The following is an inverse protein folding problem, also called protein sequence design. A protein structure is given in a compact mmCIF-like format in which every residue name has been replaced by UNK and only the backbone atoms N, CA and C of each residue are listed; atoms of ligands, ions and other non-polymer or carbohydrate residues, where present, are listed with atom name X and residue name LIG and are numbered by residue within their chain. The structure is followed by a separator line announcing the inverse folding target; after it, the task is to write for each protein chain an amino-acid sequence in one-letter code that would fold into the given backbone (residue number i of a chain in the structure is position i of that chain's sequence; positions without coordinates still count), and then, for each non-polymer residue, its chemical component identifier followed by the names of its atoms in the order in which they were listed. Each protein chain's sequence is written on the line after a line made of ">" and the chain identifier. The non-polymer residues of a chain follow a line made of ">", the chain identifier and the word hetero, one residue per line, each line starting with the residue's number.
data_IF_474978272347
#
_entry.id   IF_474978272347
#
_cell.length_a   1.000
_cell.length_b   1.000
_cell.length_c   1.000
_cell.angle_alpha   90.00
_cell.angle_beta   90.00
_cell.angle_gamma   90.00
#
_symmetry.space_group_name_H-M   'P 1'
#
loop_
_entity.id
_entity.type
_entity.pdbx_description
1 polymer ?
#
# COMPACT_ATOMS: atom_id res chain seq x y z
N UNK A 1 22.37 32.18 -11.60
CA UNK A 1 20.78 31.83 -11.34
C UNK A 1 20.79 30.44 -12.61
N UNK A 2 20.88 29.15 -11.81
CA UNK A 2 20.90 28.10 -12.49
C UNK A 2 19.54 27.64 -12.89
N UNK A 3 19.65 27.52 -14.09
CA UNK A 3 17.95 26.80 -15.00
C UNK A 3 17.82 25.74 -14.55
N UNK A 4 16.76 25.96 -13.97
CA UNK A 4 16.55 24.18 -12.87
C UNK A 4 15.39 23.95 -14.41
N UNK A 5 15.65 23.51 -15.54
CA UNK A 5 15.10 22.52 -16.84
C UNK A 5 14.20 21.21 -15.69
N UNK A 6 13.28 21.50 -15.15
CA UNK A 6 12.22 20.33 -14.37
C UNK A 6 12.66 19.34 -15.97
N UNK A 7 13.44 18.28 -15.51
CA UNK A 7 13.69 17.30 -16.75
C UNK A 7 12.06 16.39 -16.71
N UNK A 8 11.73 16.23 -18.20
CA UNK A 8 10.72 15.37 -18.00
C UNK A 8 10.39 14.17 -17.54
N UNK A 9 9.24 13.45 -16.59
CA UNK A 9 9.34 12.01 -15.98
C UNK A 9 9.74 11.21 -17.66
N UNK A 10 10.68 10.15 -16.84
CA UNK A 10 10.31 9.12 -18.50
C UNK A 10 11.78 8.47 -18.18
N UNK A 11 11.57 6.86 -18.72
CA UNK A 11 12.85 5.63 -18.89
C UNK A 11 12.98 5.36 -20.55
N UNK A 12 14.42 5.70 -20.20
CA UNK A 12 14.52 5.42 -21.89
C UNK A 12 15.25 4.41 -22.62
N UNK A 13 16.11 3.57 -21.26
CA UNK A 13 16.46 2.79 -21.43
C UNK A 13 16.68 1.95 -19.68
N UNK A 14 17.60 0.73 -19.88
CA UNK A 14 17.25 0.01 -18.35
C UNK A 14 18.70 -0.07 -17.59
N UNK A 15 19.36 0.50 -18.78
CA UNK A 15 20.84 0.22 -18.24
C UNK A 15 21.54 2.07 -17.97
N UNK A 16 20.77 3.10 -18.08
CA UNK A 16 21.19 4.29 -18.26
C UNK A 16 21.40 5.07 -16.45
N UNK A 17 21.78 6.05 -16.16
CA UNK A 17 22.21 6.16 -15.04
C UNK A 17 20.69 6.86 -14.39
N UNK A 18 20.33 6.18 -13.53
CA UNK A 18 19.07 5.93 -12.54
C UNK A 18 19.29 7.93 -11.91
N UNK A 19 18.33 8.49 -12.18
CA UNK A 19 17.86 9.64 -11.46
C UNK A 19 17.21 9.67 -10.60
N UNK A 20 15.64 8.67 -10.54
CA UNK A 20 15.05 8.67 -9.58
C UNK A 20 14.09 7.25 -9.64
N UNK A 21 13.78 6.87 -8.22
CA UNK A 21 13.06 5.62 -8.93
C UNK A 21 11.70 5.56 -7.26
N UNK A 22 10.80 4.67 -7.27
CA UNK A 22 9.95 4.33 -6.48
C UNK A 22 9.80 2.89 -5.95
N UNK A 23 10.36 2.86 -4.75
CA UNK A 23 10.00 1.54 -3.93
C UNK A 23 9.38 1.47 -2.73
N UNK A 24 8.92 0.51 -2.27
CA UNK A 24 8.02 0.08 -1.48
C UNK A 24 8.44 -0.56 0.37
N UNK A 25 8.55 0.01 0.88
CA UNK A 25 9.49 -0.37 2.11
C UNK A 25 8.20 -2.01 2.87
N UNK A 26 8.64 -3.14 3.35
CA UNK A 26 8.14 -4.20 3.72
C UNK A 26 6.99 -3.64 5.22
N UNK A 27 6.10 -4.08 5.13
CA UNK A 27 5.05 -2.89 6.04
C UNK A 27 3.87 -4.24 7.16
N UNK A 28 2.84 -3.66 7.53
CA UNK A 28 2.18 -4.04 8.09
C UNK A 28 1.17 -5.59 7.04
N UNK A 29 1.04 -5.25 5.70
CA UNK A 29 1.25 -6.35 4.83
C UNK A 29 1.52 -7.38 4.98
N UNK A 30 3.08 -7.28 5.89
CA UNK A 30 3.78 -9.03 5.39
C UNK A 30 4.15 -9.22 7.19
N UNK A 31 3.21 -8.61 8.11
CA UNK A 31 3.56 -9.06 9.73
C UNK A 31 2.14 -9.52 9.11
N UNK A 32 1.00 -9.57 8.39
CA UNK A 32 -0.38 -11.02 7.74
C UNK A 32 0.20 -11.91 7.01
N UNK A 33 1.20 -11.83 6.65
CA UNK A 33 1.47 -13.12 6.04
C UNK A 33 2.15 -14.38 7.42
N UNK A 34 0.76 -15.55 7.08
CA UNK A 34 1.19 -16.60 7.73
C UNK A 34 1.59 -18.25 6.70
N UNK A 35 1.47 -19.07 6.87
CA UNK A 35 2.38 -20.30 6.42
C UNK A 35 0.94 -20.34 5.87
N UNK A 36 -0.35 -20.30 5.99
CA UNK A 36 -1.28 -20.73 5.43
C UNK A 36 -2.14 -19.91 4.51
N UNK A 37 -1.78 -18.39 4.50
CA UNK A 37 -2.15 -17.70 3.18
C UNK A 37 -0.96 -17.11 2.56
N UNK A 38 0.39 -17.11 2.63
CA UNK A 38 1.43 -16.92 2.28
C UNK A 38 1.42 -17.06 0.38
N UNK A 39 0.95 -18.12 -0.36
CA UNK A 39 0.35 -18.92 -1.42
C UNK A 39 -0.42 -18.09 -2.16
N UNK A 40 -1.76 -18.07 -1.18
CA UNK A 40 -2.48 -17.06 -1.98
C UNK A 40 -2.41 -15.70 -2.08
N UNK A 41 -1.51 -15.12 -1.06
CA UNK A 41 -0.86 -13.63 -1.34
C UNK A 41 0.32 -13.40 -2.05
N UNK A 42 0.85 -14.37 -3.06
CA UNK A 42 1.74 -14.49 -3.95
C UNK A 42 2.82 -14.38 -3.25
N UNK A 43 3.08 -15.16 -2.09
CA UNK A 43 4.66 -14.76 -1.59
C UNK A 43 4.93 -16.22 -0.74
N UNK A 44 6.43 -16.24 -1.23
CA UNK A 44 6.87 -17.93 -0.82
C UNK A 44 6.62 -18.35 0.55
N UNK A 45 7.16 -17.50 1.24
CA UNK A 45 6.96 -17.41 2.95
C UNK A 45 6.97 -16.22 4.03
N UNK A 46 6.19 -16.69 4.86
CA UNK A 46 6.92 -15.68 6.29
C UNK A 46 8.04 -14.89 6.49
N UNK A 47 8.07 -13.42 6.52
CA UNK A 47 9.44 -12.63 6.48
C UNK A 47 9.29 -12.22 8.10
N UNK A 48 10.54 -12.21 8.52
CA UNK A 48 11.02 -11.43 9.60
C UNK A 48 10.66 -9.78 9.29
N UNK A 49 10.07 -9.39 9.43
CA UNK A 49 9.61 -8.14 8.78
C UNK A 49 11.06 -6.90 9.45
N UNK A 50 10.59 -6.80 10.67
CA UNK A 50 12.04 -6.19 11.02
C UNK A 50 13.02 -6.08 10.49
N UNK A 51 13.34 -7.39 10.27
CA UNK A 51 14.84 -7.62 9.44
C UNK A 51 14.56 -6.73 8.06
N UNK A 52 13.88 -7.44 7.24
CA UNK A 52 13.56 -6.75 6.16
C UNK A 52 13.03 -5.34 5.99
N UNK A 53 12.63 -4.57 6.59
CA UNK A 53 12.94 -3.07 6.85
C UNK A 53 13.97 -2.71 7.23
N UNK A 54 15.09 -3.43 7.67
CA UNK A 54 16.50 -2.88 7.74
C UNK A 54 17.33 -2.99 6.26
N UNK A 55 16.88 -4.05 5.99
CA UNK A 55 17.50 -4.80 4.80
C UNK A 55 16.89 -3.47 3.31
N UNK A 56 15.88 -3.20 3.59
CA UNK A 56 15.33 -2.60 2.81
C UNK A 56 15.58 -1.24 2.95
N UNK A 57 15.67 -0.79 3.79
CA UNK A 57 16.47 1.23 4.53
C UNK A 57 17.95 1.28 4.05
N UNK A 58 18.74 -0.10 4.09
CA UNK A 58 19.76 -0.19 3.84
C UNK A 58 20.09 -0.01 1.97
N UNK A 59 18.88 -0.79 0.96
CA UNK A 59 18.79 -0.54 -0.10
C UNK A 59 18.85 0.85 -0.90
N UNK A 60 17.58 1.66 0.36
CA UNK A 60 17.45 2.64 0.05
C UNK A 60 18.57 3.62 -0.26
N UNK A 61 19.29 3.90 1.27
CA UNK A 61 20.33 4.40 1.29
C UNK A 61 21.68 4.32 0.44
N UNK A 62 21.57 3.28 0.19
CA UNK A 62 22.67 3.07 -0.84
C UNK A 62 22.56 3.55 -2.47
N UNK A 63 21.61 3.90 -2.60
CA UNK A 63 20.73 4.38 -3.79
C UNK A 63 21.21 5.77 -3.58
N UNK A 64 20.34 6.17 -2.55
CA UNK A 64 20.75 7.47 -2.21
C UNK A 64 22.11 8.31 -1.94
N UNK A 65 23.19 7.62 -1.79
CA UNK A 65 24.40 7.57 -1.66
C UNK A 65 24.80 7.91 -2.77
N UNK A 66 24.48 7.41 -4.06
CA UNK A 66 24.78 7.50 -5.71
C UNK A 66 24.21 8.67 -6.03
N UNK A 67 23.53 9.58 -5.13
CA UNK A 67 22.71 10.61 -5.94
C UNK A 67 21.12 10.46 -6.34
N UNK A 68 21.01 9.22 -6.39
CA UNK A 68 19.35 9.08 -7.04
C UNK A 68 18.13 9.54 -5.74
N UNK A 69 17.71 9.76 -6.36
CA UNK A 69 16.28 10.40 -5.69
C UNK A 69 15.26 9.12 -5.45
N UNK A 70 15.28 8.76 -4.73
CA UNK A 70 14.60 7.51 -3.37
C UNK A 70 13.25 7.54 -3.38
N UNK A 71 12.20 7.56 -3.61
CA UNK A 71 10.63 8.01 -3.62
C UNK A 71 9.69 6.36 -2.73
N UNK A 72 9.33 6.52 -1.62
CA UNK A 72 8.85 5.79 -0.66
C UNK A 72 7.66 5.70 -1.04
N UNK A 73 6.58 4.87 -0.91
CA UNK A 73 5.25 4.53 -1.44
C UNK A 73 4.49 4.82 -0.72
N UNK A 74 4.43 3.95 0.61
CA UNK A 74 4.21 4.82 1.98
C UNK A 74 3.95 6.36 2.26
N UNK A 75 5.15 6.76 2.05
CA UNK A 75 4.91 8.33 1.83
C UNK A 75 4.07 8.93 0.96
N UNK A 76 4.84 8.75 -0.25
CA UNK A 76 4.02 8.69 -1.77
C UNK A 76 2.17 8.95 -1.07
N UNK A 77 1.84 7.18 -1.04
CA UNK A 77 0.61 7.67 -0.47
C UNK A 77 -0.03 8.24 0.61
N UNK A 78 0.68 8.67 1.82
CA UNK A 78 0.64 9.40 2.84
C UNK A 78 0.12 11.12 2.44
N UNK A 79 1.17 11.71 1.34
CA UNK A 79 1.12 12.85 0.78
C UNK A 79 0.13 12.99 0.13
N UNK A 80 -0.55 11.54 -0.81
CA UNK A 80 -1.70 11.53 -1.49
C UNK A 80 -3.39 11.96 -0.57
N UNK A 81 -2.83 10.84 -0.18
CA UNK A 81 -4.12 11.12 0.59
C UNK A 81 -4.66 12.25 1.76
N UNK A 82 -3.47 12.87 2.09
CA UNK A 82 -3.85 14.50 2.49
C UNK A 82 -4.30 15.50 1.44
N UNK A 83 -4.41 14.80 0.60
CA UNK A 83 -5.02 15.68 -0.51
C UNK A 83 -6.65 15.29 -0.23
N UNK A 84 -7.43 15.63 -0.08
CA UNK A 84 -9.34 15.62 -0.05
C UNK A 84 -9.91 15.44 -0.99
N UNK A 85 -9.78 15.32 -2.00
CA UNK A 85 -10.23 14.98 -3.68
C UNK A 85 -9.56 13.00 -3.94
N UNK A 86 -8.18 13.25 -3.91
CA UNK A 86 -7.47 12.41 -3.92
C UNK A 86 -8.27 11.28 -2.64
N UNK A 87 -8.13 11.42 -1.36
CA UNK A 87 -8.31 10.64 -0.43
C UNK A 87 -9.45 10.26 -0.84
N UNK A 88 -10.97 10.89 -1.15
CA UNK A 88 -12.41 10.77 -1.48
C UNK A 88 -12.26 9.82 -2.78
N UNK A 89 -11.58 9.77 -4.38
CA UNK A 89 -11.40 9.23 -4.73
C UNK A 89 -10.56 8.06 -4.76
N UNK A 90 -9.53 7.86 -3.91
CA UNK A 90 -9.32 6.38 -3.81
C UNK A 90 -10.58 5.74 -2.53
N UNK A 91 -10.97 6.39 -1.63
CA UNK A 91 -12.37 5.05 -0.75
C UNK A 91 -13.41 4.99 -1.68
N UNK A 92 -13.81 6.08 -2.26
CA UNK A 92 -14.82 6.10 -3.70
C UNK A 92 -14.73 4.33 -4.27
N UNK A 93 -13.81 4.08 -4.48
CA UNK A 93 -13.03 3.21 -5.54
C UNK A 93 -12.46 1.47 -4.68
N UNK A 94 -12.06 1.84 -3.06
CA UNK A 94 -11.98 0.90 -2.48
C UNK A 94 -12.95 0.34 -1.68
N UNK A 95 -13.83 1.20 -1.20
CA UNK A 95 -14.95 0.67 0.10
C UNK A 95 -16.16 0.61 -0.93
N UNK A 96 -15.97 -0.57 -1.12
CA UNK A 96 -17.39 -0.67 -2.22
C UNK A 96 -18.19 -1.95 -2.08
N UNK A 97 -19.34 -2.05 -2.14
CA UNK A 97 -20.44 -3.20 -2.04
C UNK A 97 -19.10 -4.21 -1.98
N UNK A 98 -18.89 -4.31 -2.86
CA UNK A 98 -18.00 -6.13 -3.44
C UNK A 98 -17.07 -6.44 -2.70
N UNK A 99 -16.43 -5.00 -2.29
CA UNK A 99 -14.88 -5.53 -1.23
C UNK A 99 -15.02 -5.76 -0.01
N UNK A 100 -15.86 -4.96 0.53
CA UNK A 100 -16.27 -4.97 1.99
C UNK A 100 -17.60 -5.64 2.43
N UNK A 101 -18.79 -5.69 1.68
CA UNK A 101 -19.89 -5.79 1.78
C UNK A 101 -20.82 -4.97 1.84
N UNK A 102 -22.16 -4.83 1.43
CA UNK A 102 -23.02 -4.16 1.21
C UNK A 102 -23.33 -3.46 2.49
N UNK A 103 -23.32 -3.76 3.59
CA UNK A 103 -23.90 -3.49 5.24
C UNK A 103 -22.50 -2.98 5.73
N UNK A 104 -21.14 -2.78 5.04
CA UNK A 104 -20.22 -1.92 6.08
C UNK A 104 -19.29 -1.03 5.29
N UNK A 105 -20.25 -0.61 4.08
CA UNK A 105 -19.53 0.36 3.44
C UNK A 105 -19.32 1.82 4.49
N UNK A 106 -20.31 2.19 4.91
CA UNK A 106 -20.62 3.31 5.45
C UNK A 106 -19.59 3.47 6.86
N UNK A 107 -19.64 2.42 7.39
CA UNK A 107 -18.94 1.79 8.89
C UNK A 107 -17.43 1.76 8.46
N UNK A 108 -16.80 1.02 7.49
CA UNK A 108 -15.44 1.43 6.83
C UNK A 108 -15.27 2.53 6.29
N UNK A 109 -16.05 3.16 4.84
CA UNK A 109 -15.34 4.37 5.07
C UNK A 109 -15.57 5.36 6.27
N UNK A 110 -16.43 5.50 7.06
CA UNK A 110 -16.34 5.99 7.99
C UNK A 110 -15.14 6.25 9.04
N UNK A 111 -14.57 5.52 9.18
CA UNK A 111 -13.55 4.59 9.91
C UNK A 111 -12.08 5.26 9.32
N UNK A 112 -11.81 4.60 8.18
CA UNK A 112 -10.76 5.44 7.32
C UNK A 112 -10.98 6.72 6.73
N UNK A 113 -11.72 7.58 6.61
CA UNK A 113 -12.06 9.03 7.11
C UNK A 113 -11.02 9.60 8.00
N UNK A 114 -11.52 8.85 8.90
CA UNK A 114 -11.15 9.10 10.27
C UNK A 114 -9.76 9.46 11.09
N UNK A 115 -8.92 8.67 9.79
CA UNK A 115 -7.34 8.12 10.16
C UNK A 115 -6.56 9.34 9.90
N UNK A 116 -5.29 9.45 10.56
CA UNK A 116 -4.78 10.15 9.78
C UNK A 116 -3.70 9.50 8.72
N UNK A 117 -3.64 10.93 7.65
CA UNK A 117 -2.53 10.68 6.26
C UNK A 117 -1.47 9.33 5.98
N UNK A 118 -1.06 9.20 7.91
CA UNK A 118 -0.01 8.12 7.21
C UNK A 118 -0.54 6.79 7.38
N UNK A 119 -1.52 6.77 9.02
CA UNK A 119 -2.37 5.51 9.50
C UNK A 119 -2.83 5.06 8.15
N UNK A 120 -3.69 6.29 7.50
CA UNK A 120 -4.49 5.79 6.35
C UNK A 120 -3.83 4.83 5.26
N UNK A 121 -2.56 5.67 4.68
CA UNK A 121 -1.49 4.81 3.64
C UNK A 121 -0.78 3.03 4.11
N UNK A 122 -0.78 3.66 5.17
CA UNK A 122 -0.40 1.84 6.17
C UNK A 122 -1.94 1.22 6.15
N UNK A 123 -3.09 1.23 6.28
CA UNK A 123 -4.35 0.79 6.21
C UNK A 123 -4.65 0.58 5.09
N UNK A 124 -3.99 1.21 4.00
CA UNK A 124 -4.55 0.93 2.74
C UNK A 124 -3.51 -0.26 2.23
N UNK A 125 -2.36 -0.10 2.09
CA UNK A 125 -1.67 -1.03 1.34
C UNK A 125 -1.25 -2.41 2.55
N UNK A 126 -1.53 -2.16 4.26
CA UNK A 126 -1.51 -3.11 5.11
C UNK A 126 -2.68 -3.89 5.27
N UNK A 127 -3.84 -3.67 4.65
CA UNK A 127 -5.05 -4.30 4.81
C UNK A 127 -5.61 -4.04 6.00
N UNK A 128 -6.94 -4.26 5.81
CA UNK A 128 -7.77 -4.53 7.28
C UNK A 128 -8.28 -5.33 7.83
N UNK A 129 -7.90 -5.86 9.08
CA UNK A 129 -8.43 -6.86 9.79
C UNK A 129 -10.07 -6.69 10.30
N UNK A 130 -10.98 -7.92 9.96
CA UNK A 130 -12.26 -7.87 11.04
C UNK A 130 -11.70 -7.64 12.62
N UNK A 131 -10.78 -8.19 13.09
CA UNK A 131 -10.20 -7.99 14.48
C UNK A 131 -9.83 -6.84 14.67
N UNK A 132 -9.44 -6.06 13.93
CA UNK A 132 -8.93 -4.70 14.33
C UNK A 132 -9.91 -3.52 14.13
N UNK A 133 -10.96 -4.49 13.58
CA UNK A 133 -11.94 -3.12 12.70
C UNK A 133 -12.72 -2.81 14.57
N UNK A 134 -12.74 -1.27 15.08
CA UNK A 134 -13.76 -1.39 15.94
C UNK A 134 -14.56 -1.78 16.37
N UNK A 135 -15.22 -2.59 17.27
CA UNK A 135 -16.29 -3.29 17.56
C UNK A 135 -17.92 -2.27 17.87
N UNK A 136 -17.13 -0.93 18.70
CA UNK A 136 -18.44 -0.03 18.29
C UNK A 136 -18.86 0.38 16.96
N UNK A 137 -17.97 0.26 16.34
CA UNK A 137 -18.43 1.04 14.68
C UNK A 137 -18.91 -0.17 13.93
N UNK A 138 -18.69 -1.72 14.01
CA UNK A 138 -19.00 -2.93 13.17
C UNK A 138 -20.40 -3.42 13.85
N UNK A 139 -20.63 -3.66 15.31
CA UNK A 139 -21.65 -3.91 16.24
C UNK A 139 -21.94 -5.55 15.72
N UNK A 140 -23.02 -5.98 16.41
CA UNK A 140 -23.18 -7.22 16.50
C UNK A 140 -23.30 -7.98 15.27
N UNK A 141 -23.29 -7.41 13.51
CA UNK A 141 -22.78 -7.97 12.38
C UNK A 141 -21.57 -8.24 12.42
N UNK A 142 -20.25 -7.41 12.83
CA UNK A 142 -19.01 -7.93 12.62
C UNK A 142 -18.49 -8.84 13.55
N UNK A 143 -19.61 -9.15 14.24
CA UNK A 143 -19.16 -10.66 15.43
C UNK A 143 -19.53 -11.54 14.38
N UNK A 144 -20.90 -11.65 13.94
CA UNK A 144 -21.56 -13.09 12.98
C UNK A 144 -20.53 -13.24 11.92
N UNK A 145 -19.60 -11.91 11.35
CA UNK A 145 -18.80 -12.09 9.86
C UNK A 145 -17.44 -12.78 10.84
N UNK A 146 -16.85 -12.49 12.56
CA UNK A 146 -15.77 -12.86 12.66
C UNK A 146 -16.39 -14.61 13.03
N UNK A 147 -17.44 -14.97 13.49
CA UNK A 147 -17.61 -16.11 13.86
C UNK A 147 -18.03 -17.06 12.88
N UNK A 148 -18.71 -16.78 11.43
CA UNK A 148 -18.52 -17.69 10.67
C UNK A 148 -17.24 -18.28 10.03
N UNK A 149 -16.10 -17.70 10.56
CA UNK A 149 -15.06 -18.04 10.33
C UNK A 149 -14.53 -19.49 9.36
N UNK A 150 -14.15 -18.41 8.22
CA UNK A 150 -13.85 -18.98 7.07
C UNK A 150 -13.61 -18.06 5.87
N UNK A 151 -14.36 -16.84 5.51
CA UNK A 151 -14.61 -16.33 4.36
C UNK A 151 -14.11 -15.20 4.29
N UNK A 152 -14.24 -14.34 5.20
CA UNK A 152 -13.33 -12.85 5.47
C UNK A 152 -12.51 -12.10 6.41
N UNK A 153 -11.09 -12.51 6.43
CA UNK A 153 -10.24 -12.60 7.65
C UNK A 153 -10.29 -10.59 7.87
N UNK A 154 -10.66 -10.07 6.53
CA UNK A 154 -9.67 -8.88 6.29
C UNK A 154 -10.74 -8.42 5.40
N UNK A 155 -11.25 -6.82 5.85
CA UNK A 155 -12.35 -5.62 4.95
C UNK A 155 -11.25 -5.47 3.96
N UNK A 156 -10.66 -4.89 4.07
CA UNK A 156 -8.97 -4.46 3.11
C UNK A 156 -8.02 -5.64 3.03
N UNK A 157 -7.92 -6.29 2.11
CA UNK A 157 -6.58 -7.75 1.96
C UNK A 157 -5.14 -5.99 1.94
N UNK A 158 -4.44 -7.60 2.86
CA UNK A 158 -3.31 -6.80 2.59
C UNK A 158 -2.12 -7.25 1.28
N UNK A 159 -1.67 -5.72 1.02
CA UNK A 159 -0.75 -6.07 -0.10
C UNK A 159 1.04 -6.18 -0.81
N UNK A 160 1.31 -7.32 -0.13
CA UNK A 160 2.68 -7.65 0.35
C UNK A 160 3.46 -7.73 -0.97
N UNK A 161 3.06 -7.67 -2.27
CA UNK A 161 3.78 -7.43 -3.00
C UNK A 161 3.68 -6.52 -3.81
N UNK A 162 3.50 -5.35 -3.00
CA UNK A 162 3.65 -3.96 -3.15
C UNK A 162 5.14 -3.30 -3.21
N UNK A 163 5.87 -4.72 -2.28
CA UNK A 163 7.24 -4.44 -2.37
C UNK A 163 7.76 -4.28 -3.62
N UNK A 164 7.08 -5.25 -4.85
CA UNK A 164 7.78 -5.27 -5.64
C UNK A 164 7.18 -4.60 -6.83
N UNK A 165 7.74 -3.13 -6.64
CA UNK A 165 6.85 -1.61 -7.68
C UNK A 165 6.75 -2.24 -8.91
N UNK A 166 8.06 -2.98 -9.64
CA UNK A 166 8.71 -3.36 -11.36
C UNK A 166 6.60 -3.21 -11.72
N UNK A 167 6.11 -4.07 -11.03
CA UNK A 167 4.69 -4.77 -11.59
C UNK A 167 3.76 -4.06 -12.14
N UNK A 168 2.84 -3.62 -10.80
CA UNK A 168 1.64 -2.22 -10.95
C UNK A 168 1.98 -1.31 -12.28
N UNK A 169 2.85 -0.64 -12.26
CA UNK A 169 3.13 0.44 -13.29
C UNK A 169 4.51 0.49 -14.00
N UNK A 170 4.84 0.21 -15.12
CA UNK A 170 6.15 0.77 -15.82
C UNK A 170 6.29 2.33 -16.86
N UNK A 171 7.37 2.56 -16.70
CA UNK A 171 7.56 4.34 -17.55
C UNK A 171 8.17 3.36 -18.81
N UNK A 172 7.64 3.67 -19.66
CA UNK A 172 8.50 3.50 -20.95
C UNK A 172 8.68 4.89 -21.85
N UNK A 173 9.73 5.08 -22.02
CA UNK A 173 9.66 6.72 -22.39
C UNK A 173 9.30 7.57 -21.60
N UNK A 174 8.68 8.54 -22.44
CA UNK A 174 7.72 9.95 -21.70
C UNK A 174 6.79 9.40 -21.10
N UNK A 175 6.40 8.22 -21.00
CA UNK A 175 4.83 7.43 -20.71
C UNK A 175 4.71 6.28 -19.53
N UNK A 176 3.87 6.32 -18.58
CA UNK A 176 3.49 5.48 -17.84
C UNK A 176 2.07 4.52 -18.24
N UNK A 177 2.66 3.04 -17.80
CA UNK A 177 1.66 2.34 -17.75
C UNK A 177 0.79 1.89 -16.62
N UNK A 178 -0.40 1.77 -16.26
CA UNK A 178 -1.40 1.16 -15.32
C UNK A 178 -1.41 -0.28 -15.75
N UNK A 179 -1.20 -0.88 -15.27
CA UNK A 179 -1.26 -2.30 -15.78
C UNK A 179 -2.50 -3.42 -15.25
#
# INVERSE_FOLDING_TARGET
>A
MANTQSASFGVHSEVGQLRKVMVCAPGRAHQRLTPSNCDALLFDDVLWVDNAKRDHFDFMAKMRDRGIEVLEMHNLLADTVAVPEAKKWILDNQVTPNEVGLDLVDEVRSYLEGLKPRELAETLIGGLSTQEFPEHIGGERLELIRDAAGVTEYLLPPLPNTLYTRDTTCWIYDGVTLN
#
